data_IF_858360309171
#
_entry.id   IF_858360309171
#
_cell.length_a   1.000
_cell.length_b   1.000
_cell.length_c   1.000
_cell.angle_alpha   90.00
_cell.angle_beta   90.00
_cell.angle_gamma   90.00
#
_symmetry.space_group_name_H-M   'P 1'
#
loop_
_entity.id
_entity.type
_entity.pdbx_description
1 polymer ?
#
# COMPACT_ATOMS: atom_id res chain seq x y z
N UNK A 1 5.63 18.55 12.93
CA UNK A 1 3.90 18.70 13.10
C UNK A 1 3.55 17.40 13.37
N UNK A 2 2.22 17.63 14.48
CA UNK A 2 1.04 16.74 14.82
C UNK A 2 0.45 15.84 13.63
N UNK A 3 0.78 14.69 13.34
CA UNK A 3 0.01 13.80 12.80
C UNK A 3 -0.72 12.86 13.14
N UNK A 4 -2.17 12.52 12.54
CA UNK A 4 -2.47 11.67 12.98
C UNK A 4 -3.23 10.63 11.83
N UNK A 5 -2.20 9.81 11.67
CA UNK A 5 -2.33 8.67 10.99
C UNK A 5 -3.18 7.37 10.90
N UNK A 6 -3.63 7.24 10.19
CA UNK A 6 -5.29 5.93 10.39
C UNK A 6 -4.24 4.88 9.67
N UNK A 7 -3.92 3.39 9.98
CA UNK A 7 -2.93 2.96 10.17
C UNK A 7 -3.51 1.39 10.67
N UNK A 8 -3.24 0.44 9.57
CA UNK A 8 -3.78 -0.85 10.20
C UNK A 8 -1.98 -1.67 11.25
N UNK A 9 -2.97 -2.31 12.05
CA UNK A 9 -1.60 -2.41 13.10
C UNK A 9 -0.49 -3.60 12.61
N UNK A 10 -0.94 -4.46 11.84
CA UNK A 10 -0.03 -4.61 10.78
C UNK A 10 1.63 -3.68 10.07
N UNK A 11 0.92 -2.53 10.21
CA UNK A 11 1.73 -2.19 8.84
C UNK A 11 2.52 -0.97 10.39
N UNK A 12 3.48 -0.05 9.91
CA UNK A 12 4.27 0.66 10.45
C UNK A 12 4.94 1.80 9.19
N UNK A 13 5.18 2.81 10.48
CA UNK A 13 6.23 4.36 9.37
C UNK A 13 6.94 3.67 10.08
N UNK A 14 8.19 3.80 8.79
CA UNK A 14 9.51 3.83 8.94
C UNK A 14 9.77 5.29 8.39
N UNK A 15 10.74 6.06 9.22
CA UNK A 15 10.95 7.00 8.95
C UNK A 15 12.42 7.31 8.71
N UNK A 16 12.68 7.97 7.66
CA UNK A 16 14.44 8.16 7.24
C UNK A 16 14.58 9.69 7.10
N UNK A 17 15.22 10.04 7.28
CA UNK A 17 15.82 11.66 6.99
C UNK A 17 16.60 12.37 8.58
N UNK A 18 16.54 11.37 9.63
CA UNK A 18 17.54 12.11 11.33
C UNK A 18 18.45 11.82 10.66
N UNK A 19 19.77 12.95 10.53
CA UNK A 19 20.67 12.67 10.26
C UNK A 19 21.67 13.37 8.82
N UNK A 20 20.79 13.72 7.60
CA UNK A 20 21.39 14.72 6.48
C UNK A 20 21.43 16.36 7.36
N UNK A 21 22.67 16.59 7.47
CA UNK A 21 23.08 17.97 8.02
C UNK A 21 22.41 19.04 7.56
N UNK A 22 21.14 18.74 6.40
CA UNK A 22 20.77 19.84 5.99
C UNK A 22 19.34 19.76 5.48
N UNK A 23 18.55 18.64 6.02
CA UNK A 23 17.37 18.18 5.54
C UNK A 23 16.28 18.61 6.59
N UNK A 24 15.69 19.26 6.57
CA UNK A 24 14.71 19.55 7.92
C UNK A 24 13.38 18.94 7.93
N UNK A 25 13.51 18.12 6.47
CA UNK A 25 12.00 17.52 6.41
C UNK A 25 12.65 16.02 6.23
N UNK A 26 11.56 15.16 7.05
CA UNK A 26 11.40 13.93 7.29
C UNK A 26 10.56 13.07 5.77
N UNK A 27 11.16 11.99 6.15
CA UNK A 27 10.14 10.87 4.64
C UNK A 27 9.80 9.81 5.46
N UNK A 28 8.71 9.44 5.14
CA UNK A 28 7.90 8.59 5.92
C UNK A 28 7.41 7.33 4.79
N UNK A 29 8.09 5.87 4.84
CA UNK A 29 7.19 4.87 4.05
C UNK A 29 6.72 4.10 4.80
N UNK A 30 5.80 3.60 4.24
CA UNK A 30 4.69 2.00 5.12
C UNK A 30 5.35 0.68 4.94
N UNK A 31 5.97 0.19 6.37
CA UNK A 31 6.50 -0.54 5.61
C UNK A 31 5.47 -2.23 7.00
N UNK A 32 5.45 -3.27 6.70
CA UNK A 32 5.45 -4.25 7.53
C UNK A 32 5.68 -4.37 8.96
N UNK A 33 5.03 -4.78 10.07
CA UNK A 33 5.25 -4.79 11.46
C UNK A 33 5.43 -6.24 11.91
N UNK A 34 4.95 -6.90 10.95
CA UNK A 34 4.37 -8.35 11.27
C UNK A 34 4.40 -9.18 9.56
N UNK A 35 4.58 -10.71 9.46
CA UNK A 35 4.91 -11.22 8.34
C UNK A 35 2.91 -11.04 7.29
N UNK A 36 3.04 -10.81 6.57
CA UNK A 36 1.60 -10.48 6.16
C UNK A 36 1.65 -11.48 4.39
N UNK A 37 0.34 -11.96 4.58
CA UNK A 37 0.40 -13.57 3.56
C UNK A 37 -0.51 -12.67 2.41
N UNK A 38 0.25 -13.29 1.42
CA UNK A 38 -0.17 -13.47 -0.11
C UNK A 38 -1.78 -13.23 -0.07
N UNK A 39 -2.42 -12.32 -0.96
CA UNK A 39 -3.88 -12.51 -0.90
C UNK A 39 -4.75 -11.98 0.08
N UNK A 40 -4.22 -11.20 1.56
CA UNK A 40 -4.45 -10.34 2.04
C UNK A 40 -5.08 -9.13 1.52
N UNK A 41 -6.19 -9.18 1.67
CA UNK A 41 -6.94 -7.22 1.65
C UNK A 41 -6.86 -6.06 2.34
N UNK A 42 -6.66 -4.96 2.28
CA UNK A 42 -6.43 -4.36 3.11
C UNK A 42 -6.81 -2.89 2.14
N UNK A 43 -7.96 -1.61 3.25
CA UNK A 43 -8.82 -1.05 2.64
C UNK A 43 -7.82 0.52 3.53
N UNK A 44 -8.61 1.64 2.32
CA UNK A 44 -7.89 2.72 2.97
C UNK A 44 -8.00 3.27 4.33
N UNK A 45 -9.38 3.38 4.58
CA UNK A 45 -10.20 3.07 5.90
C UNK A 45 -9.86 2.24 7.03
N UNK A 46 -8.70 1.45 7.09
CA UNK A 46 -9.03 0.01 7.80
C UNK A 46 -7.46 1.00 9.35
N UNK A 47 -7.87 0.29 10.22
CA UNK A 47 -6.94 0.78 11.35
C UNK A 47 -7.15 1.23 12.08
N UNK A 48 -6.54 1.69 13.14
CA UNK A 48 -6.62 2.61 14.15
C UNK A 48 -5.71 4.00 14.06
N UNK A 49 -5.85 5.22 14.68
CA UNK A 49 -5.09 6.31 14.86
C UNK A 49 -3.63 6.41 15.68
N UNK A 50 -2.86 6.52 14.90
CA UNK A 50 -2.04 6.71 15.64
C UNK A 50 -1.17 7.79 15.44
N UNK A 51 -0.70 8.75 16.68
CA UNK A 51 -0.50 9.78 17.09
C UNK A 51 1.59 9.79 16.77
N UNK A 52 2.10 11.01 15.84
CA UNK A 52 2.97 10.63 15.75
C UNK A 52 3.66 12.25 15.51
N UNK A 53 4.83 12.28 15.93
CA UNK A 53 5.64 13.90 15.62
C UNK A 53 6.63 14.01 14.59
N UNK A 54 5.87 13.87 13.16
CA UNK A 54 6.25 13.98 12.08
C UNK A 54 6.53 15.60 11.40
N UNK A 55 8.14 15.61 10.72
CA UNK A 55 8.09 17.14 9.80
C UNK A 55 8.32 16.80 8.75
N UNK A 56 7.28 16.33 8.20
CA UNK A 56 6.86 16.41 6.85
C UNK A 56 5.56 17.38 6.58
N UNK A 57 6.47 18.44 6.03
CA UNK A 57 4.95 19.51 6.00
C UNK A 57 4.46 20.02 4.64
N UNK A 58 4.98 19.62 3.75
CA UNK A 58 4.03 19.22 1.88
C UNK A 58 3.09 18.69 1.86
N UNK A 59 2.54 18.88 1.49
CA UNK A 59 1.26 18.51 0.76
C UNK A 59 1.57 17.37 -0.10
N UNK A 60 1.11 16.21 -0.83
CA UNK A 60 0.81 15.70 -2.05
C UNK A 60 0.63 16.53 -3.09
N UNK A 61 1.43 17.08 -4.06
CA UNK A 61 0.29 17.09 -5.31
C UNK A 61 -0.63 17.20 -5.77
N UNK A 62 -1.48 17.52 -6.22
CA UNK A 62 -3.05 17.46 -6.79
C UNK A 62 -2.65 16.29 -7.86
N UNK A 63 -1.88 16.31 -8.64
CA UNK A 63 -2.14 15.13 -9.48
C UNK A 63 -0.98 13.67 -9.19
N UNK A 64 -1.07 13.39 -7.83
CA UNK A 64 -0.68 12.45 -7.49
C UNK A 64 -1.68 10.89 -7.48
N UNK A 65 -1.32 10.13 -7.99
CA UNK A 65 -2.44 9.41 -8.01
C UNK A 65 -3.09 8.50 -6.89
N UNK A 66 -2.26 8.53 -5.95
CA UNK A 66 -3.01 8.59 -4.57
C UNK A 66 -4.03 9.05 -4.51
N UNK A 67 -4.67 10.10 -4.72
CA UNK A 67 -5.87 10.98 -4.45
C UNK A 67 -6.91 10.24 -5.44
N UNK A 68 -6.53 9.50 -6.55
CA UNK A 68 -7.77 8.44 -6.90
C UNK A 68 -8.38 7.25 -6.20
N UNK A 69 -6.94 7.00 -5.11
CA UNK A 69 -6.99 5.73 -4.66
C UNK A 69 -7.37 5.69 -3.21
N UNK A 70 -7.75 6.18 -2.93
CA UNK A 70 -8.86 6.54 -1.33
C UNK A 70 -7.28 7.19 -0.45
N UNK A 71 -6.27 8.16 -0.96
CA UNK A 71 -5.68 9.24 -0.15
C UNK A 71 -6.99 10.25 0.50
N UNK A 72 -6.52 9.95 1.94
CA UNK A 72 -6.76 10.78 3.32
C UNK A 72 -5.82 11.56 3.34
N UNK A 73 -6.02 12.90 3.43
CA UNK A 73 -4.70 14.00 3.76
C UNK A 73 -5.43 15.58 4.28
N UNK A 74 -5.71 15.75 5.41
CA UNK A 74 -6.15 17.35 5.36
C UNK A 74 -5.05 17.49 6.81
N UNK A 75 -5.00 18.79 6.74
CA UNK A 75 -4.14 19.85 7.22
C UNK A 75 -4.90 21.00 8.02
N UNK A 76 -5.42 20.24 9.45
CA UNK A 76 -6.30 21.82 9.94
C UNK A 76 -5.24 22.71 10.69
N UNK A 77 -5.62 23.65 11.00
CA UNK A 77 -4.65 24.87 12.32
C UNK A 77 -5.99 25.43 13.83
N UNK A 78 -5.54 24.83 14.08
CA UNK A 78 -6.46 24.96 15.60
C UNK A 78 -5.76 25.62 16.74
N UNK A 79 -6.32 26.72 16.69
CA UNK A 79 -5.08 27.49 18.25
C UNK A 79 -3.64 27.78 17.62
N UNK A 80 -3.34 28.03 16.57
CA UNK A 80 -1.97 27.91 16.14
C UNK A 80 -1.20 26.87 15.92
N UNK A 81 -1.89 25.62 16.22
CA UNK A 81 -1.42 24.62 16.22
C UNK A 81 -1.71 24.31 14.91
N UNK A 82 -0.44 22.80 14.17
CA UNK A 82 -1.68 22.52 13.15
C UNK A 82 -0.82 20.91 12.98
N UNK A 83 -2.08 20.37 13.20
CA UNK A 83 -2.31 19.20 12.83
C UNK A 83 -2.54 18.08 11.54
N UNK A 84 -2.01 17.15 11.19
CA UNK A 84 -2.32 16.71 9.74
C UNK A 84 -3.23 15.36 10.49
N UNK A 85 -4.38 15.06 9.86
CA UNK A 85 -4.96 13.97 9.04
C UNK A 85 -4.76 13.60 8.10
N UNK A 86 -4.36 12.48 8.07
CA UNK A 86 -4.19 11.04 6.85
C UNK A 86 -4.42 9.95 7.50
N UNK A 87 -4.45 8.79 6.09
CA UNK A 87 -4.23 7.56 6.39
C UNK A 87 -3.34 7.31 5.46
N UNK A 88 -2.53 5.88 5.79
CA UNK A 88 -1.67 4.94 5.36
C UNK A 88 -1.31 5.24 4.42
N UNK A 89 -2.36 5.05 3.01
CA UNK A 89 -1.75 5.73 1.57
C UNK A 89 -0.78 6.67 1.37
N UNK A 90 -1.18 7.88 2.28
CA UNK A 90 0.21 8.81 2.05
C UNK A 90 1.13 8.29 1.82
N UNK A 91 1.68 7.73 2.55
CA UNK A 91 2.87 7.23 2.67
C UNK A 91 3.22 5.96 1.99
N UNK A 92 2.67 4.88 1.50
CA UNK A 92 2.75 4.11 0.24
C UNK A 92 3.93 4.66 -0.65
N UNK A 93 4.93 3.65 -1.00
CA UNK A 93 5.57 3.85 -2.12
C UNK A 93 5.38 3.31 -3.35
N UNK A 94 5.02 4.44 -4.42
CA UNK A 94 4.59 4.21 -5.58
C UNK A 94 5.50 3.01 -6.41
N UNK A 95 5.44 2.66 -7.63
CA UNK A 95 6.00 2.25 -8.14
C UNK A 95 5.19 2.51 -9.81
N UNK A 96 6.16 2.90 -10.46
CA UNK A 96 5.49 3.46 -11.97
C UNK A 96 5.08 1.74 -12.66
N UNK A 97 6.14 1.04 -12.36
CA UNK A 97 5.58 -0.04 -13.57
C UNK A 97 5.49 -0.81 -12.37
N UNK A 98 4.87 -2.12 -12.80
CA UNK A 98 5.00 -3.90 -12.12
C UNK A 98 6.12 -4.66 -12.44
N UNK A 99 6.79 -4.26 -10.98
CA UNK A 99 8.50 -4.78 -11.13
C UNK A 99 8.35 -6.40 -10.18
N UNK A 100 9.40 -6.69 -9.88
CA UNK A 100 9.75 -7.39 -8.81
C UNK A 100 9.61 -6.58 -7.44
N UNK A 101 10.33 -6.04 -6.87
CA UNK A 101 9.89 -4.78 -6.11
C UNK A 101 8.45 -4.80 -5.53
N UNK A 102 7.36 -5.03 -6.38
CA UNK A 102 6.04 -5.13 -6.25
C UNK A 102 5.56 -5.77 -5.03
N UNK A 103 4.77 -5.57 -4.24
CA UNK A 103 4.38 -6.34 -3.42
C UNK A 103 2.77 -6.04 -2.67
N UNK A 104 2.17 -5.14 -3.43
CA UNK A 104 0.94 -4.30 -3.25
C UNK A 104 0.23 -4.14 -4.68
N UNK A 105 -1.15 -4.35 -4.70
CA UNK A 105 -1.69 -4.28 -5.84
C UNK A 105 -3.46 -3.26 -5.76
N UNK A 106 -3.08 -2.19 -6.17
CA UNK A 106 -4.31 -1.68 -5.94
C UNK A 106 -4.90 -1.48 -7.24
N UNK A 107 -6.83 -1.68 -7.10
CA UNK A 107 -7.41 -1.72 -7.81
C UNK A 107 -8.61 -1.23 -8.01
N UNK A 108 -9.79 -0.88 -8.77
CA UNK A 108 -11.09 -0.35 -8.26
C UNK A 108 -12.23 -1.09 -8.38
N UNK A 109 -12.82 -1.29 -7.30
CA UNK A 109 -14.22 -2.45 -7.65
C UNK A 109 -15.36 -1.45 -7.39
N UNK A 110 -15.50 -1.66 -8.17
CA UNK A 110 -17.07 -0.56 -8.69
C UNK A 110 -16.23 1.19 -8.24
N UNK A 111 -15.47 1.40 -8.59
CA UNK A 111 -15.03 2.77 -8.09
C UNK A 111 -13.99 2.84 -6.70
N UNK A 112 -14.83 1.81 -5.88
CA UNK A 112 -13.66 1.98 -4.27
C UNK A 112 -12.04 0.91 -4.84
N UNK A 113 -11.02 1.63 -4.47
CA UNK A 113 -9.77 1.10 -3.76
C UNK A 113 -9.72 0.31 -2.97
N UNK A 114 -9.19 -1.26 -3.61
CA UNK A 114 -8.89 -2.43 -3.04
C UNK A 114 -7.36 -2.88 -2.87
N UNK A 115 -6.98 -2.54 -1.70
CA UNK A 115 -4.93 -2.95 -1.69
C UNK A 115 -4.87 -4.75 -1.68
N UNK A 116 -4.40 -5.37 -2.39
CA UNK A 116 -3.78 -6.48 -2.42
C UNK A 116 -2.22 -6.68 -2.08
N UNK A 117 -2.30 -7.56 -1.46
CA UNK A 117 -0.77 -8.11 -1.19
C UNK A 117 -0.61 -9.62 -1.85
N UNK A 118 0.06 -8.98 -3.24
CA UNK A 118 0.35 -10.09 -4.15
C UNK A 118 1.68 -11.29 -3.80
N UNK A 119 2.58 -10.51 -3.11
CA UNK A 119 3.56 -11.59 -2.57
C UNK A 119 3.32 -11.78 -0.85
N UNK A 120 3.88 -12.51 -0.26
CA UNK A 120 3.94 -12.53 1.17
C UNK A 120 5.10 -11.76 1.64
N UNK A 121 4.77 -10.55 2.71
CA UNK A 121 5.89 -9.92 2.95
C UNK A 121 6.31 -10.22 4.28
N UNK A 122 7.18 -10.52 3.99
CA UNK A 122 7.96 -10.50 5.90
C UNK A 122 7.87 -9.55 6.43
N UNK A 123 8.07 -9.79 8.13
CA UNK A 123 8.36 -8.19 8.87
C UNK A 123 9.32 -7.53 8.29
N UNK A 124 9.22 -6.46 8.72
CA UNK A 124 9.96 -5.07 8.69
C UNK A 124 10.31 -5.32 7.09
N UNK A 125 9.44 -5.01 5.62
CA UNK A 125 9.44 -4.87 4.57
C UNK A 125 8.81 -3.65 4.50
N UNK A 126 9.38 -2.92 3.30
CA UNK A 126 8.58 -1.62 2.65
C UNK A 126 7.54 -2.23 1.73
N UNK A 127 6.37 -1.69 2.06
CA UNK A 127 5.13 -1.88 1.04
C UNK A 127 5.24 -0.70 -0.42
N UNK A 128 5.35 -1.48 -1.23
CA UNK A 128 5.90 -1.31 -2.99
C UNK A 128 4.10 -1.35 -3.24
N UNK A 129 2.81 -0.10 -4.08
CA UNK A 129 2.08 -0.31 -4.64
C UNK A 129 2.53 0.06 -6.01
N UNK A 130 1.69 -0.70 -6.76
CA UNK A 130 1.57 -0.41 -8.28
C UNK A 130 0.02 -0.42 -8.54
N UNK A 131 -0.47 0.85 -8.69
CA UNK A 131 -1.95 1.29 -9.59
C UNK A 131 -2.03 0.73 -10.72
N UNK A 132 -3.24 -0.33 -10.78
CA UNK A 132 -4.17 -0.95 -12.15
C UNK A 132 -4.38 0.31 -12.90
N UNK A 133 -4.28 0.54 -13.71
CA UNK A 133 -4.63 1.18 -15.01
C UNK A 133 -6.42 1.49 -14.40
N UNK A 134 -7.30 2.54 -14.72
CA UNK A 134 -8.85 1.97 -14.62
C UNK A 134 -8.78 1.93 -16.17
N UNK A 135 -9.08 1.15 -16.80
CA UNK A 135 -9.35 1.12 -18.19
C UNK A 135 -9.68 -0.40 -18.43
N UNK A 136 -9.88 -1.03 -19.92
CA UNK A 136 -10.06 -3.02 -20.54
C UNK A 136 -9.21 -3.03 -19.74
N UNK A 137 -7.58 -2.08 -19.36
CA UNK A 137 -6.38 -3.46 -18.87
C UNK A 137 -7.09 -4.11 -17.40
N UNK A 138 -7.70 -3.18 -16.65
CA UNK A 138 -8.02 -4.24 -15.58
C UNK A 138 -8.93 -5.19 -15.69
N UNK A 139 -9.54 -5.05 -16.56
CA UNK A 139 -10.22 -6.19 -17.14
C UNK A 139 -9.29 -7.74 -17.61
N UNK A 140 -8.11 -7.01 -18.05
CA UNK A 140 -6.86 -8.32 -18.74
C UNK A 140 -6.20 -8.99 -17.79
N UNK A 141 -6.02 -8.09 -16.51
CA UNK A 141 -5.60 -8.37 -15.39
C UNK A 141 -5.90 -9.18 -14.43
N UNK A 142 -7.46 -9.13 -14.75
CA UNK A 142 -8.47 -9.97 -13.70
C UNK A 142 -8.45 -10.94 -14.52
N UNK A 143 -8.77 -11.44 -15.44
CA UNK A 143 -8.79 -12.61 -16.84
C UNK A 143 -7.68 -13.36 -16.46
N UNK A 144 -6.72 -12.63 -16.76
CA UNK A 144 -4.81 -13.43 -16.36
C UNK A 144 -5.02 -14.03 -15.60
N UNK A 145 -5.42 -13.66 -14.52
CA UNK A 145 -5.30 -14.18 -12.97
C UNK A 145 -5.99 -15.61 -12.83
N UNK A 146 -7.59 -15.28 -13.54
CA UNK A 146 -8.51 -16.25 -13.64
C UNK A 146 -8.04 -17.18 -14.76
N UNK A 147 -7.72 -17.21 -15.53
CA UNK A 147 -6.73 -17.61 -16.46
C UNK A 147 -5.39 -18.90 -16.32
N UNK A 148 -4.89 -17.99 -15.23
CA UNK A 148 -4.19 -18.99 -14.22
C UNK A 148 -4.04 -19.83 -13.08
N UNK A 149 -5.57 -19.26 -12.74
CA UNK A 149 -6.72 -20.23 -11.77
C UNK A 149 -7.08 -21.48 -12.42
N UNK A 150 -7.85 -21.39 -13.69
CA UNK A 150 -8.42 -22.09 -14.35
C UNK A 150 -7.38 -23.59 -15.00
N UNK A 151 -6.15 -23.00 -15.37
CA UNK A 151 -5.11 -23.37 -15.79
C UNK A 151 -4.31 -24.79 -14.53
N UNK A 152 -4.09 -23.80 -13.52
CA UNK A 152 -3.66 -23.93 -12.06
C UNK A 152 -4.83 -25.50 -11.97
N UNK A 153 -6.33 -24.76 -11.58
CA UNK A 153 -7.28 -26.12 -11.28
C UNK A 153 -7.62 -27.31 -12.09
N UNK A 154 -7.10 -27.08 -13.28
CA UNK A 154 -7.26 -27.93 -14.85
C UNK A 154 -5.87 -29.20 -14.17
N UNK A 155 -5.14 -28.62 -14.42
CA UNK A 155 -3.41 -29.37 -13.70
C UNK A 155 -3.92 -30.42 -13.07
N UNK A 156 -4.13 -29.80 -11.72
CA UNK A 156 -4.59 -30.30 -10.48
C UNK A 156 -5.85 -31.81 -10.76
N UNK A 157 -6.96 -31.12 -11.75
CA UNK A 157 -7.52 -31.90 -12.25
C UNK A 157 -6.99 -33.06 -12.97
N UNK A 158 -6.02 -33.01 -14.03
CA UNK A 158 -5.68 -33.99 -14.68
C UNK A 158 -4.60 -34.72 -13.74
N UNK A 159 -3.96 -34.65 -12.95
CA UNK A 159 -3.42 -35.17 -12.22
C UNK A 159 -1.98 -35.41 -12.78
N UNK A 160 -1.43 -33.67 -13.21
CA UNK A 160 -0.13 -33.37 -13.57
C UNK A 160 0.68 -33.27 -12.18
N UNK A 161 -0.05 -32.77 -11.42
CA UNK A 161 1.12 -31.54 -10.74
C UNK A 161 0.68 -32.76 -8.61
N UNK A 162 1.67 -33.20 -8.17
CA UNK A 162 1.54 -33.89 -6.87
C UNK A 162 1.88 -32.64 -6.13
N UNK A 163 1.42 -31.63 -5.02
CA UNK A 163 1.80 -30.28 -4.81
C UNK A 163 3.30 -30.37 -3.97
N UNK A 164 4.10 -29.84 -3.85
CA UNK A 164 5.53 -29.77 -3.39
C UNK A 164 5.05 -30.02 -1.92
N UNK A 165 5.74 -30.37 -1.52
CA UNK A 165 6.07 -30.86 0.06
C UNK A 165 6.70 -29.14 0.58
N UNK A 166 6.65 -29.03 1.18
CA UNK A 166 7.47 -27.61 1.55
C UNK A 166 8.37 -28.02 2.21
N UNK A 167 10.12 -27.48 2.13
CA UNK A 167 11.25 -28.03 2.97
C UNK A 167 11.69 -26.60 3.11
#
# INVERSE_FOLDING_TARGET
METCVLIPQEFALAVTGVGARHSSEQTATVWSSVPIPQGRLCYPFQGTVRIDNLAIFTALPDDDIRHRFGLYDEITSVNGRTVRHCNWIRFLRVSETYGPQVNVVCAKVKGEPIYEIVKAIPSHQELVVYYLPEGPEELFFIRMRSQLYRQTMDSILEGKHQPPIPF
#
